data_IF_315130661536
#
_entry.id   IF_315130661536
#
_cell.length_a   1.000
_cell.length_b   1.000
_cell.length_c   1.000
_cell.angle_alpha   90.00
_cell.angle_beta   90.00
_cell.angle_gamma   90.00
#
_symmetry.space_group_name_H-M   'P 1'
#
loop_
_entity.id
_entity.type
_entity.pdbx_description
1 polymer ?
#
# COMPACT_ATOMS: atom_id res chain seq x y z
N UNK A 1 -25.66 7.33 1.88
CA UNK A 1 -25.72 8.46 1.33
C UNK A 1 -26.91 7.39 0.54
N UNK A 2 -27.95 7.72 -0.08
CA UNK A 2 -29.13 7.04 -0.41
C UNK A 2 -29.98 7.89 -1.45
N UNK A 3 -30.65 7.45 -2.46
CA UNK A 3 -31.67 8.36 -3.50
C UNK A 3 -32.28 7.05 -4.26
N UNK A 4 -32.75 7.68 -5.11
CA UNK A 4 -33.89 7.08 -5.46
C UNK A 4 -34.69 7.36 -7.12
N UNK A 5 -34.86 6.31 -7.66
CA UNK A 5 -35.77 7.08 -9.58
C UNK A 5 -36.70 8.03 -9.31
N UNK A 6 -37.50 8.03 -8.24
CA UNK A 6 -38.35 9.27 -7.82
C UNK A 6 -38.10 9.35 -6.35
N UNK A 7 -38.74 11.06 -6.26
CA UNK A 7 -38.49 11.16 -4.72
C UNK A 7 -39.18 10.30 -3.63
N UNK A 8 -40.44 9.68 -4.03
CA UNK A 8 -40.82 8.83 -3.41
C UNK A 8 -40.51 7.10 -3.35
N UNK A 9 -39.45 6.61 -4.01
CA UNK A 9 -38.63 5.47 -4.04
C UNK A 9 -37.81 6.29 -3.02
N UNK A 10 -37.04 7.47 -3.08
CA UNK A 10 -35.91 8.02 -2.75
C UNK A 10 -36.14 8.15 -1.04
N UNK A 11 -37.21 8.48 -0.46
CA UNK A 11 -37.45 8.11 0.62
C UNK A 11 -37.82 6.85 1.60
N UNK A 12 -38.60 6.07 0.31
CA UNK A 12 -38.79 4.69 0.81
C UNK A 12 -37.48 3.96 1.08
N UNK A 13 -36.12 4.01 0.48
CA UNK A 13 -34.80 3.41 0.32
C UNK A 13 -34.31 3.66 1.39
N UNK A 14 -34.33 5.05 1.50
CA UNK A 14 -33.17 6.01 3.09
C UNK A 14 -34.46 5.49 4.19
N UNK A 15 -35.54 5.50 4.23
CA UNK A 15 -36.39 4.76 5.54
C UNK A 15 -35.81 3.72 5.86
N UNK A 16 -35.57 2.54 4.52
CA UNK A 16 -35.26 1.15 4.83
C UNK A 16 -33.71 1.39 5.17
N UNK A 17 -32.32 2.17 4.87
CA UNK A 17 -31.46 1.97 5.48
C UNK A 17 -30.99 2.75 6.91
N UNK A 18 -32.14 4.09 6.91
CA UNK A 18 -32.09 4.70 8.34
C UNK A 18 -32.53 3.61 9.49
N UNK A 19 -33.53 2.20 9.14
CA UNK A 19 -33.50 1.65 10.48
C UNK A 19 -32.72 0.83 10.68
N UNK A 20 -31.58 0.16 10.30
CA UNK A 20 -30.58 -0.43 10.33
C UNK A 20 -29.19 -0.05 10.34
N UNK A 21 -28.84 1.75 9.93
CA UNK A 21 -27.69 2.46 9.79
C UNK A 21 -27.83 3.43 10.94
N UNK A 22 -26.92 3.18 12.28
CA UNK A 22 -26.87 3.80 13.74
C UNK A 22 -26.42 5.16 13.06
N UNK A 23 -25.02 5.32 12.64
CA UNK A 23 -24.61 6.51 11.81
C UNK A 23 -25.54 7.81 11.44
N UNK A 24 -26.90 7.26 10.94
CA UNK A 24 -27.74 7.81 10.17
C UNK A 24 -27.56 7.93 8.26
N UNK A 25 -28.50 8.16 7.47
CA UNK A 25 -28.62 8.45 6.58
C UNK A 25 -28.64 9.75 6.07
N UNK A 26 -28.08 9.94 4.69
CA UNK A 26 -28.50 11.46 3.70
C UNK A 26 -29.08 10.82 2.53
N UNK A 27 -30.30 11.27 2.69
CA UNK A 27 -30.98 11.16 1.11
C UNK A 27 -30.63 12.14 0.28
N UNK A 28 -30.11 11.92 -1.20
CA UNK A 28 -29.24 12.68 -2.44
C UNK A 28 -30.71 13.07 -2.87
N UNK A 29 -31.04 14.49 -3.54
CA UNK A 29 -32.20 14.64 -4.42
C UNK A 29 -32.03 13.83 -6.01
N UNK A 30 -30.59 13.14 -6.03
CA UNK A 30 -30.96 12.34 -7.58
C UNK A 30 -29.72 11.20 -7.19
N UNK A 31 -30.45 10.44 -7.82
CA UNK A 31 -29.58 9.13 -8.12
C UNK A 31 -27.94 9.45 -8.76
N UNK A 32 -27.74 10.69 -9.56
CA UNK A 32 -26.42 10.63 -9.85
C UNK A 32 -25.36 11.74 -8.57
N UNK A 33 -26.38 12.62 -8.29
CA UNK A 33 -25.55 12.73 -7.05
C UNK A 33 -24.94 11.91 -5.77
N UNK A 34 -25.92 11.10 -5.52
CA UNK A 34 -25.24 10.11 -4.28
C UNK A 34 -24.21 9.40 -5.33
N UNK A 35 -24.16 8.93 -6.53
CA UNK A 35 -22.68 8.28 -7.01
C UNK A 35 -21.90 9.37 -6.89
N UNK A 36 -22.16 10.49 -7.29
CA UNK A 36 -21.05 11.24 -7.16
C UNK A 36 -20.47 11.81 -6.07
N UNK A 37 -21.30 11.94 -5.27
CA UNK A 37 -20.72 11.84 -3.58
C UNK A 37 -19.25 10.66 -3.83
N UNK A 38 -20.25 9.62 -3.60
CA UNK A 38 -19.05 8.25 -3.30
C UNK A 38 -17.68 8.70 -4.26
N UNK A 39 -17.56 8.98 -5.76
CA UNK A 39 -16.50 8.96 -6.36
C UNK A 39 -15.97 10.34 -5.73
N UNK A 40 -16.30 11.09 -5.54
CA UNK A 40 -15.35 12.67 -5.04
C UNK A 40 -14.56 11.85 -3.61
N UNK A 41 -15.40 11.58 -2.65
CA UNK A 41 -14.52 11.14 -1.81
C UNK A 41 -13.26 10.34 -1.88
N UNK A 42 -13.21 9.65 -2.67
CA UNK A 42 -12.60 8.44 -3.20
C UNK A 42 -11.43 9.10 -3.98
N UNK A 43 -11.95 10.14 -4.60
CA UNK A 43 -10.75 11.08 -6.15
C UNK A 43 -10.39 11.95 -4.54
N UNK A 44 -10.87 12.72 -3.82
CA UNK A 44 -10.41 13.26 -2.60
C UNK A 44 -9.17 12.96 -1.96
N UNK A 45 -9.55 11.23 -1.61
CA UNK A 45 -8.12 10.84 -0.71
C UNK A 45 -7.25 10.49 -1.50
N UNK A 46 -7.69 10.28 -2.61
CA UNK A 46 -6.60 10.06 -3.81
C UNK A 46 -5.57 10.86 -4.07
N UNK A 47 -6.17 12.38 -4.11
CA UNK A 47 -5.19 13.52 -4.45
C UNK A 47 -4.54 13.97 -3.25
N UNK A 48 -5.31 14.32 -2.30
CA UNK A 48 -4.40 13.84 -1.03
C UNK A 48 -3.60 12.96 -0.37
N UNK A 49 -3.54 12.24 -0.85
CA UNK A 49 -2.18 11.27 -1.09
C UNK A 49 -1.56 11.42 -1.67
N UNK A 50 -1.82 11.66 -2.94
CA UNK A 50 -0.65 12.25 -3.98
C UNK A 50 0.11 13.27 -3.52
N UNK A 51 -0.84 14.35 -2.69
CA UNK A 51 -0.21 15.90 -2.18
C UNK A 51 0.91 15.11 -1.28
N UNK A 52 0.67 14.35 0.09
CA UNK A 52 1.86 14.41 0.91
C UNK A 52 3.14 13.31 0.03
N UNK A 53 2.30 12.24 -1.19
CA UNK A 53 3.46 11.30 -1.67
C UNK A 53 4.45 12.27 -2.23
N UNK A 54 4.08 13.72 -3.25
CA UNK A 54 5.18 14.83 -3.95
C UNK A 54 6.16 14.74 -2.59
N UNK A 55 5.53 15.84 -1.27
CA UNK A 55 6.33 16.06 -0.31
C UNK A 55 7.19 15.53 0.26
N UNK A 56 7.18 14.21 0.52
CA UNK A 56 7.80 13.32 0.43
C UNK A 56 9.19 12.99 -0.38
N UNK A 57 8.51 12.95 -1.31
CA UNK A 57 9.71 13.01 -2.62
C UNK A 57 10.76 14.63 -2.47
N UNK A 58 10.19 15.67 -2.46
CA UNK A 58 10.92 16.57 -2.05
C UNK A 58 11.44 16.45 -1.07
N UNK A 59 10.89 16.45 0.44
CA UNK A 59 11.96 16.59 1.91
C UNK A 59 12.98 15.17 1.24
N UNK A 60 12.85 14.21 0.55
CA UNK A 60 14.11 13.12 0.24
C UNK A 60 14.71 13.98 0.23
N UNK A 61 14.82 15.11 -0.77
CA UNK A 61 16.02 15.65 -1.54
C UNK A 61 16.40 16.13 -0.81
N UNK A 62 15.56 17.05 0.02
CA UNK A 62 15.93 17.92 0.82
C UNK A 62 16.76 17.70 2.33
N UNK A 63 16.49 16.18 2.26
CA UNK A 63 17.51 15.80 3.62
C UNK A 63 16.65 16.09 5.17
N UNK A 64 15.17 16.22 4.39
CA UNK A 64 14.08 16.41 5.95
C UNK A 64 13.36 15.23 6.00
N UNK A 65 12.94 15.59 7.18
CA UNK A 65 12.07 14.24 7.67
C UNK A 65 10.57 14.31 7.58
N UNK A 66 10.23 13.29 6.67
CA UNK A 66 8.80 13.72 6.44
C UNK A 66 7.58 13.36 6.89
N UNK A 67 8.02 12.55 8.04
CA UNK A 67 7.13 12.31 8.85
C UNK A 67 7.00 13.34 10.03
N UNK A 68 8.28 13.80 10.47
CA UNK A 68 8.02 15.12 11.73
C UNK A 68 7.55 16.50 11.21
N UNK A 69 7.60 16.18 9.83
CA UNK A 69 7.43 17.52 9.30
C UNK A 69 5.78 17.60 9.33
N UNK A 70 5.15 16.01 8.68
CA UNK A 70 3.12 16.19 8.99
C UNK A 70 2.78 15.95 10.38
N UNK A 71 4.01 15.85 11.09
CA UNK A 71 3.86 15.71 12.54
C UNK A 71 3.37 17.07 13.06
N UNK A 72 4.35 18.12 12.68
CA UNK A 72 4.46 19.72 13.11
C UNK A 72 3.15 20.45 12.37
N UNK A 73 2.68 20.00 10.68
CA UNK A 73 2.07 20.61 10.56
C UNK A 73 0.65 20.01 10.61
N UNK A 74 0.51 18.89 11.49
CA UNK A 74 -1.03 17.93 12.18
C UNK A 74 -1.13 19.12 13.29
N UNK A 75 -0.43 19.77 14.14
CA UNK A 75 -0.92 20.70 15.02
C UNK A 75 -1.68 21.81 14.35
N UNK A 76 -1.79 21.61 13.01
CA UNK A 76 -2.62 22.86 12.70
C UNK A 76 -4.42 22.46 12.63
N UNK A 77 -5.01 22.64 13.21
CA UNK A 77 -6.60 22.18 13.38
C UNK A 77 -7.30 22.31 12.16
N UNK A 78 -6.68 22.87 10.15
CA UNK A 78 -7.02 22.70 9.54
C UNK A 78 -6.58 22.03 8.77
N UNK A 79 -5.00 21.32 9.06
CA UNK A 79 -4.00 20.03 8.20
C UNK A 79 -4.95 18.84 8.08
N UNK A 80 -4.82 18.14 7.22
CA UNK A 80 -5.76 16.59 6.70
C UNK A 80 -4.83 15.95 6.96
N UNK A 81 -4.60 15.20 7.97
CA UNK A 81 -3.74 13.68 8.33
C UNK A 81 -3.38 12.75 7.60
N UNK A 82 -3.29 12.85 6.54
CA UNK A 82 -3.00 12.29 5.33
C UNK A 82 -1.35 11.79 5.37
N UNK A 83 -0.58 10.87 5.04
CA UNK A 83 0.23 9.81 5.33
C UNK A 83 0.92 9.92 3.37
N UNK A 84 2.44 9.34 3.50
CA UNK A 84 2.47 8.60 2.17
C UNK A 84 2.52 7.81 2.43
N UNK A 85 2.29 7.06 0.99
CA UNK A 85 2.30 5.42 1.07
C UNK A 85 1.67 5.07 -0.51
N UNK A 86 1.78 3.82 -0.86
CA UNK A 86 1.23 3.18 -1.76
C UNK A 86 -0.39 3.13 -2.36
N UNK A 87 -0.77 3.54 -3.46
CA UNK A 87 -2.53 3.57 -3.38
C UNK A 87 -3.18 2.18 -4.17
N UNK A 88 -3.43 1.62 -3.50
CA UNK A 88 -4.08 0.73 -4.44
C UNK A 88 -5.62 -0.03 -3.68
N UNK A 89 -6.00 -0.73 -4.02
CA UNK A 89 -7.66 -1.22 -3.67
C UNK A 89 -8.52 -0.85 -4.60
N UNK A 90 -9.79 -1.44 -4.92
CA UNK A 90 -10.72 -1.60 -5.32
C UNK A 90 -11.53 -0.15 -5.88
N UNK A 91 -11.06 0.67 -4.86
CA UNK A 91 -12.05 2.12 -4.77
C UNK A 91 -11.02 3.22 -5.18
N UNK A 92 -10.09 3.55 -4.40
CA UNK A 92 -9.17 5.11 -3.89
C UNK A 92 -8.23 4.61 -5.65
N UNK A 93 -7.94 3.79 -5.35
CA UNK A 93 -7.10 3.30 -7.20
C UNK A 93 -7.66 3.75 -8.70
N UNK A 94 -8.93 3.74 -8.19
CA UNK A 94 -9.89 3.49 -9.67
C UNK A 94 -10.68 4.26 -9.90
N UNK A 95 -11.31 4.49 -8.43
CA UNK A 95 -12.58 5.72 -8.73
C UNK A 95 -12.73 6.80 -9.55
N UNK A 96 -11.32 7.60 -9.55
CA UNK A 96 -10.67 9.04 -10.19
C UNK A 96 -10.03 8.53 -11.52
N UNK A 97 -10.13 7.55 -11.85
CA UNK A 97 -9.81 7.17 -13.54
C UNK A 97 -11.94 7.04 -14.06
N UNK A 98 -12.38 6.27 -13.65
CA UNK A 98 -14.05 6.62 -13.96
C UNK A 98 -14.27 8.18 -14.08
N UNK A 99 -14.11 8.88 -12.53
CA UNK A 99 -14.03 10.10 -12.57
C UNK A 99 -14.13 11.29 -13.82
N UNK A 100 -12.20 10.86 -14.10
CA UNK A 100 -11.22 11.17 -15.03
C UNK A 100 -12.30 10.93 -16.53
N UNK A 101 -12.64 9.83 -16.61
CA UNK A 101 -13.32 9.28 -18.17
C UNK A 101 -14.24 9.87 -18.38
N UNK A 102 -15.13 10.23 -17.12
CA UNK A 102 -17.07 10.92 -17.50
C UNK A 102 -16.57 12.42 -17.73
N UNK A 103 -14.94 12.51 -17.46
CA UNK A 103 -14.98 14.72 -17.21
C UNK A 103 -14.55 14.59 -18.72
N UNK A 104 -13.81 13.84 -19.73
CA UNK A 104 -13.48 13.69 -20.60
C UNK A 104 -14.91 13.33 -21.94
N UNK A 105 -15.48 12.70 -21.61
CA UNK A 105 -16.73 12.18 -22.52
C UNK A 105 -17.02 13.70 -22.60
N UNK A 106 -17.54 14.70 -21.66
CA UNK A 106 -18.67 15.86 -21.16
C UNK A 106 -17.22 16.79 -22.01
N UNK A 107 -15.93 16.93 -22.54
CA UNK A 107 -15.33 17.86 -23.27
C UNK A 107 -14.19 18.37 -22.00
N UNK A 108 -14.55 18.09 -20.73
CA UNK A 108 -13.36 18.55 -19.63
C UNK A 108 -11.88 17.61 -19.49
N UNK A 109 -10.97 18.20 -19.75
CA UNK A 109 -9.71 17.65 -19.37
C UNK A 109 -9.67 17.29 -17.53
N UNK A 110 -9.75 16.80 -16.33
CA UNK A 110 -9.37 16.31 -15.21
C UNK A 110 -8.04 17.03 -14.60
N UNK A 111 -7.19 17.95 -14.59
CA UNK A 111 -5.81 18.06 -14.40
C UNK A 111 -5.26 17.53 -13.13
N UNK A 112 -6.36 18.27 -12.17
CA UNK A 112 -5.81 17.57 -10.76
C UNK A 112 -5.73 15.76 -10.53
N UNK A 113 -6.65 15.59 -11.30
CA UNK A 113 -7.64 13.87 -10.66
C UNK A 113 -6.07 13.20 -11.19
N UNK A 114 -5.58 13.12 -12.80
CA UNK A 114 -4.74 12.66 -13.83
C UNK A 114 -3.63 12.92 -12.99
N UNK A 115 -2.74 14.08 -12.53
CA UNK A 115 -1.70 14.59 -11.98
C UNK A 115 -1.19 13.91 -10.30
N UNK A 116 -2.36 13.83 -9.88
CA UNK A 116 -2.62 13.00 -8.36
C UNK A 116 -2.36 11.36 -8.84
N UNK A 117 -3.27 11.15 -9.80
CA UNK A 117 -3.26 9.16 -10.22
C UNK A 117 -1.58 8.97 -11.00
N UNK A 118 -1.41 10.01 -11.67
CA UNK A 118 0.49 9.57 -12.19
C UNK A 118 1.52 9.48 -11.12
N UNK A 119 1.12 10.33 -10.06
CA UNK A 119 2.36 10.69 -9.12
C UNK A 119 2.34 8.98 -8.10
N UNK A 120 1.15 8.76 -8.04
CA UNK A 120 0.27 7.65 -7.00
C UNK A 120 0.90 6.57 -7.77
N UNK A 121 0.44 6.41 -8.67
CA UNK A 121 1.14 5.31 -9.77
C UNK A 121 2.72 4.96 -9.72
N UNK A 122 3.53 5.93 -9.97
CA UNK A 122 4.77 5.63 -9.79
C UNK A 122 5.39 5.87 -8.79
N UNK A 123 4.37 5.69 -7.86
CA UNK A 123 4.96 5.33 -6.22
C UNK A 123 5.66 4.19 -6.09
N UNK A 124 4.90 3.05 -6.98
CA UNK A 124 5.83 1.42 -6.82
C UNK A 124 8.03 1.64 -7.27
N UNK A 125 7.77 2.18 -8.05
CA UNK A 125 8.86 2.82 -9.23
C UNK A 125 10.05 3.71 -7.91
N UNK A 126 9.47 4.53 -7.13
CA UNK A 126 10.15 5.20 -6.64
C UNK A 126 10.67 5.26 -5.16
N UNK A 127 9.72 3.97 -4.63
CA UNK A 127 10.55 3.18 -3.40
C UNK A 127 11.45 2.06 -4.12
N UNK A 128 11.19 1.40 -5.09
CA UNK A 128 11.87 0.55 -5.66
C UNK A 128 13.38 1.31 -5.87
N UNK A 129 13.50 2.62 -6.61
CA UNK A 129 14.62 3.52 -6.57
C UNK A 129 15.25 3.87 -5.22
N UNK A 130 14.72 4.13 -4.25
CA UNK A 130 15.30 4.27 -2.82
C UNK A 130 16.10 3.00 -2.46
N UNK A 131 14.86 2.53 -2.29
CA UNK A 131 15.96 0.89 -2.18
C UNK A 131 17.03 1.04 -2.88
N UNK A 132 17.17 0.34 -3.54
CA UNK A 132 18.69 0.78 -4.61
C UNK A 132 19.28 1.48 -4.62
N UNK A 133 19.58 2.85 -4.34
CA UNK A 133 20.04 3.97 -3.85
C UNK A 133 20.86 3.54 -2.34
N UNK A 134 20.06 3.11 -1.28
CA UNK A 134 20.20 2.52 -0.17
C UNK A 134 21.54 1.53 -0.15
N UNK A 135 20.97 0.82 -1.41
CA UNK A 135 22.03 -0.46 -0.97
C UNK A 135 23.29 0.03 -1.88
N UNK A 136 23.62 0.55 -2.71
CA UNK A 136 24.52 1.01 -3.62
C UNK A 136 25.16 2.04 -2.06
N UNK A 137 24.69 2.79 -1.31
CA UNK A 137 25.60 3.87 -0.29
C UNK A 137 26.10 2.73 0.26
N UNK A 138 25.19 1.69 1.02
CA UNK A 138 25.88 0.51 1.88
C UNK A 138 27.33 -0.41 0.63
N UNK A 139 27.41 0.00 -0.06
CA UNK A 139 28.28 -1.19 -1.07
C UNK A 139 27.74 -2.54 -1.45
N UNK A 140 26.39 -2.36 -1.30
CA UNK A 140 25.46 -3.52 -1.43
C UNK A 140 25.49 -3.68 -2.86
N UNK A 141 26.52 -5.22 -3.27
CA UNK A 141 25.66 -5.46 -4.62
C UNK A 141 24.62 -5.58 -5.05
N UNK A 142 23.94 -4.92 -6.13
CA UNK A 142 22.04 -5.18 -6.41
C UNK A 142 21.95 -6.60 -7.38
N UNK A 143 22.62 -6.47 -8.30
CA UNK A 143 22.01 -7.55 -9.25
C UNK A 143 22.66 -9.18 -8.23
N UNK A 144 21.46 -9.79 -8.53
CA UNK A 144 21.31 -11.13 -7.71
C UNK A 144 21.56 -10.96 -6.02
N UNK A 145 20.94 -9.57 -5.55
CA UNK A 145 20.81 -9.53 -3.97
C UNK A 145 19.50 -10.55 -3.92
N UNK A 146 19.47 -10.63 -2.60
CA UNK A 146 18.21 -10.80 -1.89
C UNK A 146 17.64 -9.86 -0.96
N UNK A 147 16.18 -9.98 -1.63
CA UNK A 147 15.59 -9.25 -0.78
C UNK A 147 14.15 -9.82 0.12
N UNK A 148 14.03 -9.34 1.36
CA UNK A 148 13.07 -10.00 1.70
C UNK A 148 11.70 -8.57 1.84
N UNK A 149 10.49 -8.62 1.24
CA UNK A 149 9.32 -8.19 1.01
C UNK A 149 8.66 -8.21 2.57
N UNK A 150 8.38 -7.31 3.49
CA UNK A 150 7.14 -7.82 4.30
C UNK A 150 5.69 -7.46 3.39
N UNK A 151 4.89 -7.95 3.56
CA UNK A 151 3.15 -8.05 3.11
C UNK A 151 3.17 -7.71 1.61
N UNK A 152 2.33 -8.13 0.78
CA UNK A 152 1.30 -7.95 -0.51
C UNK A 152 0.13 -7.51 -0.36
N UNK A 153 -0.91 -7.54 0.50
CA UNK A 153 -1.63 -7.05 0.68
C UNK A 153 -1.96 -5.91 0.57
N UNK A 154 -2.96 -5.64 0.02
CA UNK A 154 -3.93 -3.71 0.09
C UNK A 154 -3.65 -2.99 0.85
N UNK A 155 -3.95 -3.95 1.94
CA UNK A 155 -3.97 -2.59 3.05
C UNK A 155 -3.56 -3.48 4.70
N UNK A 156 -3.49 -2.85 5.52
CA UNK A 156 -2.93 -4.07 6.98
C UNK A 156 -3.93 -4.93 7.41
N UNK A 157 -3.63 -5.75 7.92
CA UNK A 157 -4.50 -7.14 8.77
C UNK A 157 -6.04 -7.13 7.64
N UNK A 158 -5.48 -7.21 6.89
CA UNK A 158 -6.70 -7.26 5.30
C UNK A 158 -5.91 -8.63 4.64
N UNK A 159 -6.82 -9.68 4.58
CA UNK A 159 -6.32 -11.29 3.31
C UNK A 159 -6.72 -10.43 1.93
N UNK A 160 -6.86 -9.40 1.67
CA UNK A 160 -7.28 -9.18 0.04
C UNK A 160 -5.86 -8.81 -0.29
N UNK A 161 -5.72 -9.20 -1.48
CA UNK A 161 -4.68 -9.09 -2.27
C UNK A 161 -4.72 -8.17 -4.10
N UNK A 162 -6.08 -8.15 -4.16
CA UNK A 162 -6.60 -7.36 -5.08
C UNK A 162 -6.03 -6.51 -5.33
N UNK A 163 -5.33 -5.90 -6.60
CA UNK A 163 -4.99 -4.08 -6.84
C UNK A 163 -4.18 -4.11 -5.77
N UNK A 164 -3.16 -4.46 -4.99
CA UNK A 164 -2.40 -4.25 -4.55
C UNK A 164 -0.54 -3.42 -5.32
N UNK A 165 -0.84 -2.32 -4.50
CA UNK A 165 0.83 -1.72 -5.36
C UNK A 165 1.98 -2.05 -5.40
N UNK A 166 1.78 -2.74 -4.08
CA UNK A 166 3.16 -3.53 -3.77
C UNK A 166 3.85 -4.69 -4.89
N UNK A 167 3.12 -4.74 -6.15
CA UNK A 167 3.49 -5.80 -6.96
C UNK A 167 4.36 -4.83 -7.97
N UNK A 168 3.77 -3.24 -8.01
CA UNK A 168 5.09 -2.52 -8.98
C UNK A 168 6.18 -2.39 -7.67
N UNK A 169 6.29 -2.39 -7.13
CA UNK A 169 7.19 -2.30 -5.79
C UNK A 169 8.54 -3.43 -6.38
N UNK A 170 7.68 -4.90 -6.15
CA UNK A 170 8.05 -6.10 -6.46
C UNK A 170 9.03 -5.79 -8.47
N UNK A 171 8.03 -6.07 -8.84
CA UNK A 171 8.17 -5.79 -10.63
C UNK A 171 10.10 -4.59 -10.36
N UNK A 172 9.89 -3.26 -9.99
CA UNK A 172 10.75 -2.70 -10.25
C UNK A 172 12.15 -3.14 -9.18
N UNK A 173 11.93 -3.73 -8.88
CA UNK A 173 13.30 -4.27 -7.58
C UNK A 173 13.46 -5.74 -8.77
N UNK A 174 12.76 -6.07 -9.23
CA UNK A 174 13.39 -7.57 -10.34
C UNK A 174 13.88 -7.01 -11.27
N UNK A 175 13.22 -5.90 -12.02
CA UNK A 175 14.09 -4.83 -13.31
C UNK A 175 15.44 -4.83 -12.64
N UNK A 176 16.10 -4.38 -11.95
CA UNK A 176 17.48 -4.44 -11.03
C UNK A 176 18.55 -5.40 -10.85
N UNK A 177 17.72 -6.64 -11.11
CA UNK A 177 18.17 -8.22 -11.15
C UNK A 177 18.27 -8.47 -9.52
N UNK A 178 17.79 -7.63 -8.78
CA UNK A 178 17.35 -7.96 -7.41
C UNK A 178 15.76 -9.41 -6.95
N UNK A 179 16.62 -10.79 -6.18
CA UNK A 179 15.71 -11.54 -5.73
C UNK A 179 14.79 -11.49 -4.63
N UNK A 180 13.76 -11.09 -5.37
CA UNK A 180 12.83 -10.65 -3.68
C UNK A 180 11.56 -11.96 -3.96
N UNK A 181 11.86 -12.29 -2.08
CA UNK A 181 11.19 -13.12 -1.57
C UNK A 181 9.43 -12.56 -0.45
N UNK A 182 8.39 -12.82 -0.90
CA UNK A 182 7.97 -12.38 -0.41
C UNK A 182 7.22 -13.09 0.94
N UNK A 183 7.02 -12.37 2.02
CA UNK A 183 6.40 -13.07 3.45
C UNK A 183 4.93 -12.31 4.23
N UNK A 184 4.23 -12.54 3.84
CA UNK A 184 2.71 -12.07 4.29
C UNK A 184 2.18 -13.10 5.16
N UNK A 185 1.60 -13.00 6.48
CA UNK A 185 0.52 -13.86 7.19
C UNK A 185 -0.78 -13.90 7.07
N UNK A 186 -0.96 -12.97 6.30
CA UNK A 186 -2.51 -12.40 5.35
C UNK A 186 -2.81 -12.96 4.22
N UNK A 187 -1.93 -12.76 3.49
CA UNK A 187 -2.18 -13.38 2.02
C UNK A 187 -2.39 -14.05 1.78
N UNK A 188 -3.40 -15.06 1.08
CA UNK A 188 -3.33 -16.34 0.31
C UNK A 188 -2.35 -16.57 -0.50
N UNK A 189 -1.09 -17.64 -0.93
CA UNK A 189 -0.22 -17.88 -1.78
C UNK A 189 -0.63 -18.07 -2.76
N UNK A 190 -2.09 -18.89 -3.19
CA UNK A 190 -2.57 -19.33 -4.25
C UNK A 190 -3.21 -18.29 -4.97
N UNK A 191 -3.76 -17.41 -4.49
CA UNK A 191 -4.59 -16.27 -4.95
C UNK A 191 -3.42 -15.03 -5.46
N UNK A 192 -1.84 -15.26 -4.47
CA UNK A 192 -0.95 -14.40 -4.93
C UNK A 192 -0.46 -14.78 -6.52
N UNK A 193 -0.41 -15.90 -6.31
CA UNK A 193 -0.05 -16.67 -7.81
C UNK A 193 -0.42 -16.46 -8.67
N UNK A 194 -2.12 -16.53 -8.90
CA UNK A 194 -2.98 -16.78 -9.37
C UNK A 194 -3.37 -15.45 -10.04
N UNK A 195 -3.27 -13.70 -9.17
CA UNK A 195 -3.30 -12.55 -9.68
C UNK A 195 -2.39 -12.09 -10.39
N UNK A 196 -1.17 -12.32 -9.72
CA UNK A 196 0.33 -11.75 -10.21
C UNK A 196 1.31 -12.88 -10.68
N UNK A 197 1.08 -14.01 -10.58
CA UNK A 197 2.54 -15.18 -11.16
C UNK A 197 3.52 -14.67 -9.91
N UNK A 198 2.82 -14.20 -8.61
CA UNK A 198 4.11 -14.15 -7.79
C UNK A 198 4.20 -15.22 -6.74
N UNK A 199 5.45 -15.64 -6.13
CA UNK A 199 5.32 -16.60 -4.68
C UNK A 199 5.42 -15.83 -3.81
N UNK A 200 4.51 -16.28 -2.59
CA UNK A 200 4.30 -15.66 -1.20
C UNK A 200 4.26 -16.90 -0.29
N UNK A 201 4.90 -16.22 0.76
CA UNK A 201 5.12 -17.17 2.05
C UNK A 201 3.89 -17.13 2.83
N UNK A 202 3.30 -17.57 3.36
CA UNK A 202 2.49 -17.08 4.89
C UNK A 202 3.32 -17.34 6.00
N UNK A 203 3.97 -18.11 5.64
CA UNK A 203 4.96 -18.22 7.19
C UNK A 203 6.61 -18.20 6.79
N UNK A 204 7.10 -17.71 8.36
CA UNK A 204 8.85 -17.37 7.77
C UNK A 204 9.24 -18.69 8.55
N UNK A 205 10.37 -19.24 7.52
CA UNK A 205 10.98 -19.97 8.23
C UNK A 205 12.51 -19.33 9.19
N UNK A 206 12.31 -19.04 10.67
CA UNK A 206 13.08 -19.16 11.40
C UNK A 206 13.84 -20.30 11.99
N UNK A 207 14.87 -20.50 12.22
CA UNK A 207 15.27 -21.50 13.82
C UNK A 207 14.89 -21.56 14.12
N UNK A 208 13.62 -21.00 15.28
CA UNK A 208 12.78 -20.92 16.12
C UNK A 208 11.82 -22.17 15.73
N UNK A 209 11.40 -21.59 14.45
CA UNK A 209 10.17 -22.86 13.94
C UNK A 209 10.08 -24.21 13.75
N UNK A 210 11.76 -24.77 14.05
CA UNK A 210 12.33 -25.82 13.39
C UNK A 210 12.24 -26.80 14.87
N UNK A 211 12.22 -26.77 16.08
CA UNK A 211 11.77 -27.36 17.28
C UNK A 211 10.18 -27.54 17.55
N UNK A 212 9.59 -27.59 16.66
CA UNK A 212 8.21 -27.83 17.19
C UNK A 212 7.22 -28.92 16.05
N UNK A 213 7.61 -29.05 15.20
CA UNK A 213 7.45 -30.17 14.23
C UNK A 213 8.38 -31.72 13.87
N UNK A 214 7.35 -32.68 14.82
CA UNK A 214 7.46 -33.86 14.70
C UNK A 214 6.79 -34.30 13.52
N UNK A 215 6.63 -33.93 12.40
CA UNK A 215 5.99 -34.74 11.53
C UNK A 215 6.41 -34.36 10.22
N UNK A 216 6.99 -34.96 8.72
CA UNK A 216 7.03 -34.75 7.82
C UNK A 216 5.58 -34.61 7.02
N UNK A 217 5.13 -33.70 6.74
CA UNK A 217 4.20 -33.73 5.37
C UNK A 217 5.31 -33.92 3.99
N UNK A 218 4.57 -33.51 2.88
CA UNK A 218 5.03 -34.19 1.80
C UNK A 218 5.66 -32.74 1.11
N UNK A 219 6.69 -32.37 0.92
CA UNK A 219 6.88 -30.93 -0.03
C UNK A 219 6.80 -30.01 -0.24
N UNK A 220 7.02 -29.20 0.27
CA UNK A 220 6.96 -27.80 0.60
C UNK A 220 8.12 -27.12 0.98
N UNK A 221 8.84 -26.54 -0.22
CA UNK A 221 10.17 -26.45 -0.93
C UNK A 221 9.99 -24.18 0.40
N UNK A 222 10.53 -25.25 1.86
CA UNK A 222 11.01 -23.81 2.77
C UNK A 222 12.24 -23.40 1.96
N UNK A 223 12.29 -22.25 2.04
CA UNK A 223 13.96 -21.48 1.87
C UNK A 223 14.63 -21.82 3.02
N UNK A 224 15.82 -22.02 3.24
CA UNK A 224 17.01 -22.15 4.06
C UNK A 224 16.76 -20.69 4.64
N UNK A 225 17.38 -20.73 6.23
CA UNK A 225 17.34 -19.33 6.34
C UNK A 225 18.61 -18.22 5.69
N UNK A 226 18.05 -17.75 4.82
CA UNK A 226 19.07 -16.74 4.35
C UNK A 226 19.22 -15.40 4.34
N UNK A 227 19.93 -15.09 4.71
CA UNK A 227 19.77 -13.87 5.35
C UNK A 227 19.80 -13.29 4.20
N UNK A 228 19.05 -11.96 4.27
CA UNK A 228 18.67 -10.61 3.21
C UNK A 228 19.72 -9.61 3.02
N UNK A 229 20.53 -9.05 1.87
CA UNK A 229 20.70 -8.08 1.69
C UNK A 229 19.53 -6.92 1.90
N UNK A 230 18.54 -7.02 1.96
CA UNK A 230 17.77 -5.72 2.01
C UNK A 230 16.38 -6.13 2.83
N UNK A 231 15.48 -5.64 3.82
CA UNK A 231 14.41 -5.59 3.91
C UNK A 231 13.15 -4.72 3.70
N UNK A 232 12.43 -5.01 3.18
CA UNK A 232 11.23 -3.62 2.80
C UNK A 232 9.79 -4.12 3.79
N UNK A 233 9.84 -3.14 4.45
CA UNK A 233 8.09 -2.98 4.81
C UNK A 233 6.93 -2.66 3.90
N UNK A 234 6.49 -3.50 3.40
CA UNK A 234 5.44 -2.53 2.17
C UNK A 234 4.11 -2.67 2.83
N UNK A 235 3.71 -3.64 4.23
CA UNK A 235 2.58 -3.32 4.51
C UNK A 235 2.50 -3.79 6.29
N UNK A 236 1.90 -2.75 6.96
CA UNK A 236 1.82 -2.28 8.43
C UNK A 236 1.32 -3.93 8.88
N UNK A 237 1.60 -5.12 8.74
CA UNK A 237 0.63 -6.03 9.62
C UNK A 237 1.17 -5.55 10.97
N UNK A 238 0.19 -5.99 12.05
CA UNK A 238 0.59 -6.31 13.49
C UNK A 238 1.62 -7.16 13.63
N UNK A 239 1.81 -8.31 12.84
CA UNK A 239 2.94 -9.34 13.28
C UNK A 239 4.45 -8.75 13.13
N UNK A 240 4.49 -7.94 12.26
CA UNK A 240 5.53 -7.06 11.88
C UNK A 240 6.30 -6.24 12.72
N UNK A 241 4.97 -5.83 13.87
CA UNK A 241 6.21 -5.14 14.81
C UNK A 241 6.79 -5.65 15.90
N UNK A 242 6.90 -7.29 16.05
CA UNK A 242 7.39 -7.77 16.70
C UNK A 242 8.21 -8.53 16.13
N UNK A 243 8.41 -8.47 14.59
CA UNK A 243 9.39 -9.45 14.35
C UNK A 243 11.09 -8.90 13.83
N UNK A 244 11.32 -9.91 14.63
CA UNK A 244 12.70 -10.00 14.65
C UNK A 244 13.67 -9.55 13.36
N UNK A 245 14.02 -8.64 12.82
CA UNK A 245 14.66 -8.24 11.60
C UNK A 245 16.43 -8.37 11.46
N UNK A 246 16.88 -8.46 13.25
CA UNK A 246 18.02 -8.95 13.20
C UNK A 246 18.50 -10.08 12.57
N UNK A 247 17.79 -11.04 12.95
CA UNK A 247 17.79 -12.82 12.73
C UNK A 247 17.83 -12.91 10.90
N UNK A 248 17.01 -12.11 10.33
CA UNK A 248 17.00 -12.09 8.92
C UNK A 248 17.64 -11.15 7.90
N UNK A 249 18.36 -10.18 8.78
CA UNK A 249 19.26 -9.48 8.04
C UNK A 249 20.66 -10.05 7.86
N UNK A 250 21.55 -9.56 6.66
CA UNK A 250 23.23 -9.31 7.21
C UNK A 250 23.60 -8.50 7.62
N UNK A 251 24.84 -8.50 7.98
CA UNK A 251 25.05 -7.55 8.55
C UNK A 251 25.39 -5.82 8.20
N UNK A 252 25.77 -5.93 6.76
CA UNK A 252 25.53 -4.60 6.08
C UNK A 252 23.86 -4.43 5.30
N UNK A 253 22.98 -5.02 5.70
CA UNK A 253 21.50 -5.16 5.22
C UNK A 253 21.26 -3.28 5.28
N UNK A 254 20.19 -3.35 4.37
CA UNK A 254 19.43 -2.34 4.54
C UNK A 254 17.47 -2.41 4.88
N UNK A 255 17.22 -1.61 5.95
CA UNK A 255 15.66 -1.37 6.33
C UNK A 255 15.08 -0.24 6.05
N UNK A 256 14.14 -1.07 4.71
CA UNK A 256 13.09 0.36 3.81
C UNK A 256 11.53 0.08 4.91
N UNK A 257 11.33 1.08 5.19
CA UNK A 257 9.89 1.31 5.12
C UNK A 257 8.98 2.05 4.68
N UNK A 258 7.97 1.30 4.25
CA UNK A 258 7.02 2.38 3.27
C UNK A 258 5.67 2.96 4.16
N UNK A 259 5.95 2.66 5.23
CA UNK A 259 4.48 2.67 5.95
C UNK A 259 4.80 3.71 7.09
N UNK A 260 6.63 4.18 7.65
CA UNK A 260 7.10 4.31 8.49
C UNK A 260 6.47 4.01 9.98
N UNK A 261 5.98 2.52 10.32
CA UNK A 261 6.19 2.47 11.62
C UNK A 261 7.52 1.38 12.56
N UNK A 262 8.52 1.30 11.70
CA UNK A 262 10.10 0.87 12.53
C UNK A 262 10.22 1.83 13.12
N UNK A 263 11.00 1.76 14.26
CA UNK A 263 11.88 2.66 14.98
C UNK A 263 13.45 3.32 14.55
N UNK A 264 13.58 1.68 14.12
CA UNK A 264 14.66 1.56 13.10
C UNK A 264 14.85 1.25 11.82
N UNK A 265 15.19 2.11 11.36
CA UNK A 265 15.46 1.82 9.49
C UNK A 265 16.49 2.83 8.79
N UNK A 266 16.60 2.38 7.35
CA UNK A 266 17.77 2.95 6.97
C UNK A 266 16.78 4.17 6.09
N UNK A 267 15.74 3.91 5.55
CA UNK A 267 15.08 4.92 5.03
C UNK A 267 13.38 4.72 5.11
N UNK A 268 12.78 5.60 4.47
CA UNK A 268 11.33 6.04 4.89
C UNK A 268 10.40 6.60 3.31
N UNK A 269 9.14 6.01 3.54
CA UNK A 269 8.50 6.75 2.61
C UNK A 269 8.45 8.26 2.92
#
# INVERSE_FOLDING_TARGET
VTAGSTPEIGIKVNDLYKSVIIAGTHLAPTIKVAEAAKVIENSQRDINIAFVNELAKIFNLLNIDTHAVLEAAGTKWNFLPFKPGLVGGHCIGVDPYYLAQKAQEVGYHPEIILAGRRLNDSMGEYVASQVVKLMIKKGITVNGANLLLLGITFKENCPDVRNTKIVDVVAALQEYGIKVTIYDPWANPVEVMHEYGLTCHAELNTERSRSIESNPSPITHHPSPTKYNAIVLGVAHKEFQNIDLDTLKKENAIVYDVKGILSDCDGTL
#
